data_IF_296085604559
#
_entry.id   IF_296085604559
#
_cell.length_a   1.000
_cell.length_b   1.000
_cell.length_c   1.000
_cell.angle_alpha   90.00
_cell.angle_beta   90.00
_cell.angle_gamma   90.00
#
_symmetry.space_group_name_H-M   'P 1'
#
loop_
_entity.id
_entity.type
_entity.pdbx_description
1 polymer ?
#
# COMPACT_ATOMS: atom_id res chain seq x y z
N UNK A 1 -7.50 -8.85 45.53
CA UNK A 1 -9.09 -8.58 45.01
C UNK A 1 -9.41 -7.81 45.15
N UNK A 2 -10.86 -7.00 44.23
CA UNK A 2 -11.66 -6.26 44.40
C UNK A 2 -13.01 -6.60 43.93
N UNK A 3 -13.95 -6.66 44.87
CA UNK A 3 -15.50 -7.58 44.16
C UNK A 3 -15.01 -8.99 43.43
N UNK A 4 -14.54 -9.86 43.87
CA UNK A 4 -13.89 -11.49 43.09
C UNK A 4 -13.21 -11.18 42.05
N UNK A 5 -12.91 -9.83 41.97
CA UNK A 5 -11.65 -9.94 40.39
C UNK A 5 -10.15 -9.58 41.21
N UNK A 6 -9.65 -10.02 39.92
CA UNK A 6 -7.80 -9.88 40.54
C UNK A 6 -7.78 -8.90 39.52
N UNK A 7 -7.07 -7.97 40.74
CA UNK A 7 -7.01 -6.45 40.51
C UNK A 7 -4.97 -6.68 40.26
N UNK A 8 -4.65 -6.02 39.54
CA UNK A 8 -2.91 -5.71 39.53
C UNK A 8 -2.75 -3.89 39.32
N UNK A 9 -2.07 -3.73 40.53
CA UNK A 9 -1.50 -1.94 40.35
C UNK A 9 -0.54 -2.13 39.07
N UNK A 10 -1.17 -1.02 38.41
CA UNK A 10 -0.01 -0.04 37.15
C UNK A 10 0.80 0.47 38.15
N UNK A 11 2.11 0.87 37.16
CA UNK A 11 3.03 2.06 37.83
C UNK A 11 2.56 3.20 37.88
N UNK A 12 1.98 3.70 37.01
CA UNK A 12 1.38 5.12 36.91
C UNK A 12 0.05 5.14 35.98
N UNK A 13 -0.59 4.29 35.60
CA UNK A 13 -1.90 4.18 35.45
C UNK A 13 -3.12 3.85 36.10
N UNK A 14 -4.17 3.20 35.35
CA UNK A 14 -5.15 2.76 36.02
C UNK A 14 -4.87 1.16 36.54
N UNK A 15 -5.93 0.82 37.64
CA UNK A 15 -5.47 -0.14 38.22
C UNK A 15 -6.42 -1.06 37.11
N UNK A 16 -5.45 -2.57 36.65
CA UNK A 16 -5.80 -3.60 36.06
C UNK A 16 -6.66 -4.54 36.35
N UNK A 17 -7.73 -4.56 35.84
CA UNK A 17 -8.50 -6.06 35.96
C UNK A 17 -7.94 -7.34 34.97
N UNK A 18 -7.59 -8.54 35.30
CA UNK A 18 -7.09 -9.37 35.31
C UNK A 18 -8.04 -10.09 34.71
N UNK A 19 -8.48 -10.38 33.53
CA UNK A 19 -9.03 -11.11 32.70
C UNK A 19 -9.00 -12.24 31.93
N UNK A 20 -9.80 -13.25 32.00
CA UNK A 20 -9.43 -14.88 31.74
C UNK A 20 -10.32 -14.82 30.15
N UNK A 21 -9.75 -16.28 29.40
CA UNK A 21 -10.76 -16.68 28.39
C UNK A 21 -12.37 -17.05 28.89
N UNK A 22 -13.13 -16.45 27.58
CA UNK A 22 -12.86 -15.83 26.61
C UNK A 22 -12.92 -14.59 26.30
N UNK A 23 -13.30 -14.01 27.52
CA UNK A 23 -12.72 -12.34 27.48
C UNK A 23 -11.98 -11.65 27.00
N UNK A 24 -10.40 -12.26 26.84
CA UNK A 24 -8.91 -12.14 26.46
C UNK A 24 -9.21 -11.80 24.73
N UNK A 25 -10.21 -12.67 24.16
CA UNK A 25 -10.59 -12.39 22.58
C UNK A 25 -11.54 -11.32 22.22
N UNK A 26 -12.16 -11.36 23.23
CA UNK A 26 -13.40 -9.95 22.86
C UNK A 26 -12.97 -8.71 23.19
N UNK A 27 -11.75 -8.67 24.30
CA UNK A 27 -10.90 -7.32 24.23
C UNK A 27 -9.73 -6.95 22.89
N UNK A 28 -9.19 -8.10 22.71
CA UNK A 28 -8.36 -8.52 21.44
C UNK A 28 -9.14 -7.99 20.03
N UNK A 29 -10.35 -8.43 19.85
CA UNK A 29 -11.44 -8.28 18.87
C UNK A 29 -11.91 -6.63 18.98
N UNK A 30 -12.20 -6.13 19.99
CA UNK A 30 -12.76 -4.75 20.36
C UNK A 30 -11.66 -3.86 19.92
N UNK A 31 -10.23 -4.06 20.59
CA UNK A 31 -9.30 -2.64 20.39
C UNK A 31 -8.55 -3.36 19.10
N UNK A 32 -8.54 -4.99 17.82
CA UNK A 32 -8.36 -4.76 16.87
C UNK A 32 -9.32 -4.37 15.63
N UNK A 33 -10.29 -4.71 15.76
CA UNK A 33 -11.44 -4.66 14.86
C UNK A 33 -12.88 -4.22 15.15
N UNK A 34 -12.93 -3.51 15.93
CA UNK A 34 -13.82 -2.23 16.22
C UNK A 34 -13.65 -1.22 15.62
N UNK A 35 -14.96 -0.64 15.95
CA UNK A 35 -14.89 0.68 14.85
C UNK A 35 -13.63 1.75 15.03
N UNK A 36 -13.37 1.96 16.21
CA UNK A 36 -11.87 2.48 16.50
C UNK A 36 -10.66 1.58 16.35
N UNK A 37 -10.64 0.03 15.79
CA UNK A 37 -9.66 -0.28 15.39
C UNK A 37 -8.80 0.10 14.64
N UNK A 38 -7.01 0.18 14.75
CA UNK A 38 -6.41 0.79 13.80
C UNK A 38 -5.41 -0.60 13.07
N UNK A 39 -5.91 -1.96 13.05
CA UNK A 39 -5.02 -3.07 12.70
C UNK A 39 -3.81 -3.12 13.65
N UNK A 40 -3.40 -2.56 14.73
CA UNK A 40 -2.40 -2.62 15.54
C UNK A 40 -1.13 -3.63 15.12
N UNK A 41 -0.13 -3.62 15.59
CA UNK A 41 0.34 -5.03 15.77
C UNK A 41 0.89 -5.74 16.97
N UNK A 42 0.78 -6.90 17.86
CA UNK A 42 0.48 -6.95 18.87
C UNK A 42 1.14 -6.38 19.70
N UNK A 43 2.34 -5.46 20.04
CA UNK A 43 3.03 -4.68 20.77
C UNK A 43 1.76 -3.67 21.24
N UNK A 44 1.79 -3.18 20.26
CA UNK A 44 0.74 -1.91 20.18
C UNK A 44 -0.78 -2.17 20.76
N UNK A 45 -1.46 -3.75 20.54
CA UNK A 45 -2.04 -4.53 21.28
C UNK A 45 -2.58 -4.27 22.60
N UNK A 46 -1.65 -5.16 22.78
CA UNK A 46 -1.07 -5.20 23.84
C UNK A 46 -0.89 -3.78 24.82
N UNK A 47 -0.42 -2.66 24.38
CA UNK A 47 -0.04 -1.84 25.48
C UNK A 47 -1.53 -0.94 25.27
N UNK A 48 -2.33 -0.94 23.80
CA UNK A 48 -3.50 0.03 24.14
C UNK A 48 -4.44 -1.26 25.26
N UNK A 49 -4.02 -2.36 25.67
CA UNK A 49 -5.18 -3.48 26.54
C UNK A 49 -4.76 -3.30 28.24
N UNK A 50 -3.80 -2.31 28.12
CA UNK A 50 -3.33 -1.99 29.67
C UNK A 50 -3.58 -0.62 29.79
N UNK A 51 -3.38 0.32 28.72
CA UNK A 51 -4.13 1.47 28.86
C UNK A 51 -5.40 1.35 29.17
N UNK A 52 -6.46 0.52 28.43
CA UNK A 52 -7.64 0.86 28.84
C UNK A 52 -8.17 -0.56 29.92
N UNK A 53 -6.88 -0.92 30.96
CA UNK A 53 -7.35 -1.34 31.97
C UNK A 53 -6.76 -2.91 32.13
N UNK A 54 -6.80 -3.52 31.14
CA UNK A 54 -6.89 -5.07 31.25
C UNK A 54 -5.44 -5.63 30.83
N UNK A 55 -5.68 -6.25 32.08
CA UNK A 55 -4.18 -7.63 32.03
C UNK A 55 -4.47 -9.02 31.43
N UNK A 56 -3.64 -9.86 31.39
CA UNK A 56 -3.49 -11.55 31.18
C UNK A 56 -2.14 -11.54 31.20
N UNK A 57 -1.85 -12.81 31.99
CA UNK A 57 -0.63 -13.42 31.90
C UNK A 57 0.35 -13.37 30.17
N UNK A 58 -0.83 -13.63 29.83
CA UNK A 58 0.34 -14.28 28.17
C UNK A 58 -0.24 -12.89 27.26
N UNK A 59 -0.82 -11.96 27.59
CA UNK A 59 -1.24 -11.00 26.60
C UNK A 59 -0.36 -10.38 25.24
N UNK A 60 0.97 -10.68 25.92
CA UNK A 60 1.91 -10.14 24.52
C UNK A 60 1.86 -11.32 23.42
N UNK A 61 2.07 -12.68 23.55
CA UNK A 61 1.99 -13.68 23.23
C UNK A 61 0.21 -13.80 22.01
N UNK A 62 -0.54 -13.68 23.19
CA UNK A 62 -1.74 -13.88 22.77
C UNK A 62 -2.41 -12.94 21.36
N UNK A 63 -1.89 -11.04 21.98
CA UNK A 63 -2.06 -10.11 20.66
C UNK A 63 -0.95 -10.44 19.47
N UNK A 64 0.04 -10.88 19.93
CA UNK A 64 1.13 -11.34 18.89
C UNK A 64 0.49 -12.51 18.13
N UNK A 65 -0.15 -13.20 18.70
CA UNK A 65 -1.07 -14.92 17.71
C UNK A 65 -2.24 -14.22 17.43
N UNK A 66 -3.10 -12.82 18.00
CA UNK A 66 -3.84 -12.50 17.38
C UNK A 66 -4.24 -12.02 16.42
N UNK A 67 -2.90 -10.64 16.01
CA UNK A 67 -2.93 -10.02 14.53
C UNK A 67 -2.60 -10.92 13.71
N UNK A 68 -1.83 -11.79 13.52
CA UNK A 68 -0.92 -13.05 12.62
C UNK A 68 -2.32 -13.26 12.59
N UNK A 69 -3.01 -14.34 13.17
CA UNK A 69 -4.89 -14.81 12.82
C UNK A 69 -5.50 -13.67 12.13
N UNK A 70 -4.89 -12.47 12.19
CA UNK A 70 -5.93 -11.26 11.09
C UNK A 70 -5.03 -11.00 9.97
N UNK A 71 -4.18 -11.71 9.32
CA UNK A 71 -3.32 -11.66 8.43
C UNK A 71 -3.80 -11.88 7.21
N UNK A 72 -4.47 -10.91 6.17
CA UNK A 72 -4.46 -11.51 4.90
C UNK A 72 -3.89 -11.01 3.58
N UNK A 73 -4.01 -11.39 2.56
CA UNK A 73 -3.37 -11.03 1.64
C UNK A 73 -4.59 -11.16 0.15
N UNK A 74 -4.63 -10.11 -0.44
CA UNK A 74 -4.93 -9.55 -1.84
C UNK A 74 -4.33 -10.40 -3.00
N UNK A 75 -4.79 -11.19 -3.74
CA UNK A 75 -3.80 -11.47 -4.63
C UNK A 75 -4.89 -11.41 -6.26
N UNK A 76 -4.67 -11.17 -7.41
CA UNK A 76 -5.48 -11.75 -8.47
C UNK A 76 -5.94 -12.76 -8.75
N UNK A 77 -6.79 -13.19 -9.84
CA UNK A 77 -6.98 -14.75 -9.91
C UNK A 77 -6.03 -15.28 -10.84
N UNK A 78 -4.66 -15.17 -10.56
CA UNK A 78 -3.81 -15.72 -11.47
C UNK A 78 -3.69 -17.05 -11.14
N UNK A 79 -3.44 -18.03 -11.79
CA UNK A 79 -3.40 -19.62 -11.76
C UNK A 79 -2.27 -19.58 -10.93
N UNK A 80 -1.42 -19.10 -10.59
CA UNK A 80 -0.13 -19.18 -9.69
C UNK A 80 -0.72 -18.95 -7.86
N UNK A 81 -1.67 -17.89 -8.00
CA UNK A 81 -2.29 -17.72 -6.69
C UNK A 81 -3.41 -19.03 -6.28
N UNK A 82 -4.10 -19.77 -6.79
CA UNK A 82 -5.26 -20.63 -7.16
C UNK A 82 -4.77 -22.04 -6.85
N UNK A 83 -3.72 -22.96 -6.94
CA UNK A 83 -3.48 -24.03 -6.74
C UNK A 83 -3.66 -24.10 -5.38
N UNK A 84 -4.02 -26.20 -5.37
CA UNK A 84 -4.18 -26.57 -4.11
C UNK A 84 -2.81 -26.19 -3.28
N UNK A 85 -1.57 -26.43 -3.90
CA UNK A 85 -0.14 -26.06 -2.93
C UNK A 85 -0.20 -24.47 -2.64
N UNK A 86 -1.03 -23.49 -2.60
CA UNK A 86 -0.22 -22.31 -2.96
C UNK A 86 -1.91 -22.25 -1.53
N UNK A 87 -3.09 -22.25 -1.53
CA UNK A 87 -4.66 -22.39 -0.58
C UNK A 87 -3.81 -23.36 0.45
N UNK A 88 -2.84 -24.46 0.80
CA UNK A 88 -2.27 -25.22 1.73
C UNK A 88 -1.39 -24.23 2.32
N UNK A 89 -0.41 -23.60 1.81
CA UNK A 89 0.51 -22.71 1.75
C UNK A 89 -0.67 -21.57 3.01
N UNK A 90 -1.39 -20.98 2.63
CA UNK A 90 -2.33 -20.05 3.89
C UNK A 90 -2.41 -20.50 4.82
N UNK A 91 -3.58 -21.66 4.27
CA UNK A 91 -4.41 -22.66 5.60
C UNK A 91 -3.59 -22.86 6.42
N UNK A 92 -2.10 -23.36 6.08
CA UNK A 92 -0.41 -23.45 6.80
C UNK A 92 0.13 -22.59 8.09
N UNK A 93 -0.32 -21.15 7.34
CA UNK A 93 0.26 -19.86 7.78
C UNK A 93 -0.82 -19.20 8.04
N UNK A 94 -2.01 -19.06 8.51
CA UNK A 94 -3.43 -18.81 8.95
C UNK A 94 -3.76 -17.47 8.55
N UNK A 95 -3.08 -17.84 7.14
CA UNK A 95 -2.98 -16.07 5.99
C UNK A 95 -4.47 -16.32 5.10
N UNK A 96 -5.27 -15.15 5.67
CA UNK A 96 -6.66 -14.70 4.88
C UNK A 96 -6.67 -14.94 3.47
N UNK A 97 -6.91 -15.58 2.24
CA UNK A 97 -6.61 -15.39 0.97
C UNK A 97 -8.02 -14.10 0.33
N UNK A 98 -7.64 -13.04 -0.24
CA UNK A 98 -8.74 -12.57 -0.65
C UNK A 98 -8.55 -12.43 -2.10
N UNK A 99 -9.49 -13.25 -2.97
CA UNK A 99 -8.95 -12.56 -4.28
C UNK A 99 -9.76 -11.73 -5.16
N UNK A 100 -9.06 -10.98 -5.69
CA UNK A 100 -9.91 -9.57 -6.40
C UNK A 100 -10.61 -10.32 -7.85
N UNK A 101 -11.85 -9.79 -8.00
CA UNK A 101 -12.64 -10.16 -8.42
C UNK A 101 -12.38 -9.66 -10.01
N UNK A 102 -12.32 -9.92 -11.35
CA UNK A 102 -13.04 -9.34 -11.66
C UNK A 102 -13.24 -7.85 -12.50
N UNK A 103 -14.32 -8.00 -11.29
CA UNK A 103 -15.11 -6.91 -11.11
C UNK A 103 -14.82 -6.04 -10.36
N UNK A 104 -14.16 -6.15 -9.75
CA UNK A 104 -13.39 -5.18 -8.99
C UNK A 104 -11.97 -5.10 -8.73
N UNK A 105 -10.97 -4.48 -10.16
CA UNK A 105 -9.75 -4.61 -10.51
C UNK A 105 -8.83 -3.40 -9.22
N UNK A 106 -9.74 -2.51 -8.84
CA UNK A 106 -9.02 -1.75 -7.72
C UNK A 106 -8.75 -2.27 -6.39
N UNK A 107 -9.36 -3.71 -5.61
CA UNK A 107 -8.66 -4.29 -4.89
C UNK A 107 -7.15 -4.77 -5.24
N UNK A 108 -6.62 -5.02 -6.72
CA UNK A 108 -5.27 -5.18 -6.72
C UNK A 108 -4.95 -3.52 -7.23
N UNK A 109 -4.97 -2.65 -7.37
CA UNK A 109 -4.57 -1.72 -7.50
C UNK A 109 -3.51 -0.72 -7.29
N UNK A 110 -3.24 -0.93 -5.60
CA UNK A 110 -1.68 -0.63 -4.89
C UNK A 110 -0.55 -1.28 -5.78
N UNK A 111 -1.10 -2.37 -5.84
CA UNK A 111 0.23 -3.90 -6.25
C UNK A 111 0.68 -3.11 -7.86
N UNK A 112 -0.90 -2.77 -8.81
CA UNK A 112 -0.41 -2.69 -10.07
C UNK A 112 0.06 -1.16 -10.43
N UNK A 113 -0.07 -0.30 -9.09
CA UNK A 113 0.70 0.98 -9.49
C UNK A 113 2.25 1.10 -8.97
N UNK A 114 2.55 0.47 -7.81
CA UNK A 114 3.75 -0.07 -7.57
C UNK A 114 4.68 -0.51 -8.38
N UNK A 115 4.04 -1.55 -9.21
CA UNK A 115 4.35 -2.44 -10.34
C UNK A 115 4.76 -1.44 -11.66
N UNK A 116 3.52 -0.66 -11.66
CA UNK A 116 4.10 0.22 -12.59
C UNK A 116 5.53 1.36 -12.78
N UNK A 117 5.41 1.98 -11.61
CA UNK A 117 6.52 2.59 -11.04
C UNK A 117 7.99 1.60 -11.18
N UNK A 118 7.94 0.43 -10.74
CA UNK A 118 9.61 -0.34 -10.79
C UNK A 118 9.80 -0.73 -11.88
N UNK A 119 8.44 -0.84 -13.02
CA UNK A 119 8.68 -0.73 -14.63
C UNK A 119 9.44 0.50 -15.23
N UNK A 120 9.14 1.74 -15.06
CA UNK A 120 9.55 2.71 -15.46
C UNK A 120 10.45 3.06 -14.84
N UNK A 121 11.07 2.61 -13.72
CA UNK A 121 12.21 2.57 -13.40
C UNK A 121 13.28 1.69 -13.84
N UNK A 122 13.28 0.44 -14.01
CA UNK A 122 13.59 0.00 -15.10
C UNK A 122 14.36 -0.21 -16.19
N UNK A 123 12.76 0.50 -17.01
CA UNK A 123 13.04 0.95 -18.24
C UNK A 123 13.98 2.12 -18.65
N UNK A 124 14.09 2.74 -17.55
CA UNK A 124 14.84 3.91 -17.98
C UNK A 124 16.40 4.03 -17.31
N UNK A 125 16.83 2.59 -16.76
CA UNK A 125 18.07 2.06 -16.49
C UNK A 125 18.88 0.82 -17.78
N UNK A 126 17.83 0.40 -18.14
CA UNK A 126 17.81 -0.35 -19.66
C UNK A 126 17.95 0.40 -20.91
N UNK A 127 18.29 1.63 -21.05
CA UNK A 127 18.22 2.85 -22.41
C UNK A 127 19.13 2.21 -22.77
N UNK A 128 20.65 1.48 -22.50
CA UNK A 128 21.47 0.71 -23.65
C UNK A 128 21.91 -0.21 -23.12
N UNK A 129 21.33 -1.66 -22.44
CA UNK A 129 21.94 -2.41 -21.86
C UNK A 129 20.64 -3.98 -21.92
N UNK A 130 20.07 -4.12 -22.90
CA UNK A 130 19.41 -5.25 -23.14
C UNK A 130 19.33 -6.39 -22.45
N UNK A 131 18.47 -7.03 -21.87
CA UNK A 131 18.85 -7.94 -21.26
C UNK A 131 19.15 -8.16 -19.45
N UNK A 132 19.88 -7.34 -19.01
CA UNK A 132 20.41 -7.19 -18.35
C UNK A 132 19.37 -6.89 -16.74
N UNK A 133 17.99 -6.58 -16.99
CA UNK A 133 17.77 -6.21 -16.28
C UNK A 133 17.63 -7.16 -14.74
N UNK A 134 17.90 -8.10 -14.27
CA UNK A 134 17.93 -8.71 -12.84
C UNK A 134 19.18 -8.39 -12.24
N UNK A 135 20.21 -7.91 -13.14
CA UNK A 135 21.12 -7.12 -12.22
C UNK A 135 20.57 -5.86 -11.68
N UNK A 136 19.85 -4.97 -12.85
CA UNK A 136 19.88 -3.75 -12.44
C UNK A 136 18.46 -3.63 -10.93
N UNK A 137 17.84 -4.75 -10.91
CA UNK A 137 16.62 -4.98 -10.17
C UNK A 137 16.82 -4.80 -8.71
N UNK A 138 17.99 -5.22 -7.86
CA UNK A 138 18.32 -4.59 -6.79
C UNK A 138 18.07 -3.43 -6.56
N UNK A 139 19.24 -2.51 -7.91
CA UNK A 139 19.29 -1.11 -7.62
C UNK A 139 17.84 -0.86 -7.21
N UNK A 140 17.28 -0.86 -8.42
CA UNK A 140 15.89 -0.47 -8.54
C UNK A 140 14.92 -0.25 -7.44
N UNK A 141 14.93 -1.37 -6.90
CA UNK A 141 13.77 -1.79 -5.78
C UNK A 141 14.76 -0.82 -4.14
N UNK A 142 16.25 -1.12 -4.24
CA UNK A 142 16.62 0.16 -3.13
C UNK A 142 16.30 1.31 -3.71
N UNK A 143 16.22 1.94 -4.88
CA UNK A 143 15.59 3.36 -4.75
C UNK A 143 14.24 3.30 -4.79
N UNK A 144 13.65 2.41 -5.13
CA UNK A 144 11.93 2.48 -5.27
C UNK A 144 11.78 2.70 -3.43
N UNK A 145 12.34 1.70 -2.60
CA UNK A 145 12.29 1.67 -0.99
C UNK A 145 13.06 2.96 -0.58
N UNK A 146 13.63 3.23 -0.87
CA UNK A 146 14.25 5.11 -0.15
C UNK A 146 14.11 5.91 -0.40
N UNK A 147 13.12 5.97 -1.58
CA UNK A 147 12.59 7.47 -2.28
C UNK A 147 11.32 7.70 -1.26
N UNK A 148 11.02 9.09 -1.25
CA UNK A 148 10.05 9.76 -0.53
C UNK A 148 9.43 9.46 -1.75
N UNK A 149 7.63 9.09 -1.34
CA UNK A 149 6.45 8.86 -2.22
C UNK A 149 6.10 10.41 -2.25
N UNK A 150 5.71 10.99 -3.62
CA UNK A 150 4.78 12.54 -3.75
C UNK A 150 3.26 12.19 -2.80
N UNK A 151 2.62 10.92 -2.95
CA UNK A 151 1.42 10.39 -2.31
C UNK A 151 1.38 10.41 -0.98
N UNK A 152 2.52 9.55 0.01
CA UNK A 152 2.50 9.23 1.15
C UNK A 152 3.69 10.58 1.61
N UNK A 153 4.54 11.14 1.41
CA UNK A 153 5.59 11.90 2.11
C UNK A 153 6.21 11.47 2.49
N UNK A 154 6.47 10.19 2.12
CA UNK A 154 7.42 9.13 3.14
C UNK A 154 7.96 8.24 2.27
N UNK A 155 8.73 7.30 2.49
CA UNK A 155 9.80 6.12 1.81
C UNK A 155 8.97 4.91 1.68
N UNK A 156 8.85 3.99 1.45
CA UNK A 156 8.58 2.68 1.53
C UNK A 156 8.96 2.21 2.73
N UNK A 157 10.46 2.21 2.93
CA UNK A 157 11.13 1.39 3.91
C UNK A 157 10.44 1.93 5.19
N UNK A 158 10.50 3.37 5.40
CA UNK A 158 10.67 3.85 6.78
C UNK A 158 9.26 3.30 7.14
N UNK A 159 8.41 3.62 6.35
CA UNK A 159 6.52 2.93 6.68
C UNK A 159 6.69 1.52 7.01
N UNK A 160 7.70 0.47 6.20
CA UNK A 160 7.79 -0.65 6.66
C UNK A 160 8.61 -0.73 7.99
N UNK A 161 9.61 -0.40 8.19
CA UNK A 161 10.49 -0.72 8.96
C UNK A 161 10.49 0.14 10.46
N UNK A 162 9.72 1.41 10.28
CA UNK A 162 9.50 2.32 11.55
C UNK A 162 10.85 3.19 11.13
N UNK A 163 11.58 3.57 10.27
CA UNK A 163 13.46 3.98 10.05
C UNK A 163 13.89 4.32 8.86
N UNK A 164 14.13 5.18 8.88
CA UNK A 164 14.62 5.54 7.55
C UNK A 164 16.00 4.24 7.05
N UNK A 165 16.37 4.00 5.32
CA UNK A 165 17.11 2.95 5.14
C UNK A 165 18.48 3.88 5.73
N UNK A 166 19.61 3.11 6.01
CA UNK A 166 20.72 3.40 6.11
C UNK A 166 21.27 3.28 4.41
N UNK A 167 21.70 4.54 3.53
CA UNK A 167 22.28 4.15 2.16
C UNK A 167 23.67 4.10 2.17
N UNK A 168 23.78 3.43 1.71
CA UNK A 168 25.69 3.06 1.22
C UNK A 168 26.53 3.88 1.53
N UNK A 169 26.27 5.52 1.20
CA UNK A 169 27.81 6.13 1.32
C UNK A 169 27.88 5.97 2.92
N UNK A 170 26.88 5.95 3.84
CA UNK A 170 27.14 6.05 5.87
C UNK A 170 27.90 4.73 5.65
N UNK A 171 27.61 3.80 5.27
CA UNK A 171 28.48 2.59 5.29
C UNK A 171 29.99 2.57 4.98
N UNK A 172 30.27 3.39 3.55
CA UNK A 172 31.71 3.48 3.09
C UNK A 172 32.13 4.95 3.93
N UNK A 173 31.31 5.86 4.23
CA UNK A 173 32.04 7.19 5.34
C UNK A 173 30.83 6.96 6.73
N UNK A 174 31.51 6.40 7.54
CA UNK A 174 30.60 6.45 8.88
C UNK A 174 30.66 8.40 9.19
N UNK A 175 29.24 8.35 9.41
CA UNK A 175 28.97 9.49 10.02
C UNK A 175 29.00 9.54 11.46
N UNK A 176 29.13 10.07 12.19
CA UNK A 176 29.03 10.42 13.92
C UNK A 176 28.15 9.73 14.48
N UNK A 177 26.98 9.68 14.03
CA UNK A 177 25.96 9.09 14.47
C UNK A 177 26.45 7.20 14.23
N UNK A 178 26.50 6.78 13.30
CA UNK A 178 27.17 5.47 13.88
C UNK A 178 28.28 5.10 14.59
N UNK A 179 29.39 5.98 14.62
CA UNK A 179 30.39 6.36 15.62
C UNK A 179 29.94 6.36 16.97
N UNK A 180 29.14 7.51 17.75
CA UNK A 180 28.70 7.66 18.73
C UNK A 180 27.79 6.74 19.11
N UNK A 181 26.80 5.98 18.70
CA UNK A 181 25.75 5.38 19.21
C UNK A 181 26.20 4.23 19.29
N UNK A 182 25.43 3.96 20.95
CA UNK A 182 25.31 2.45 21.57
C UNK A 182 24.57 1.41 21.38
N UNK A 183 24.82 0.20 20.91
CA UNK A 183 23.52 -0.81 20.38
C UNK A 183 22.32 -0.68 21.33
N UNK A 184 22.65 -0.49 22.81
CA UNK A 184 21.47 -0.12 23.49
C UNK A 184 20.63 0.74 23.44
N UNK A 185 20.67 1.86 23.28
CA UNK A 185 20.20 2.89 22.66
C UNK A 185 19.87 2.93 21.66
N UNK A 186 20.12 2.63 20.50
CA UNK A 186 19.81 1.97 19.49
C UNK A 186 18.08 1.64 19.31
N UNK A 187 18.88 0.45 20.04
CA UNK A 187 18.19 -0.92 20.17
C UNK A 187 16.50 -0.36 21.18
N UNK A 188 16.67 0.89 22.14
CA UNK A 188 15.78 0.89 22.28
C UNK A 188 15.04 2.25 21.68
N UNK A 189 15.68 3.03 21.10
CA UNK A 189 15.01 4.04 20.21
C UNK A 189 14.10 3.41 18.95
N UNK A 190 14.74 2.34 18.30
CA UNK A 190 14.43 1.13 17.33
C UNK A 190 12.62 0.73 18.01
N UNK A 191 12.22 0.26 19.40
CA UNK A 191 11.23 -0.11 20.27
C UNK A 191 10.50 1.00 20.25
N UNK A 192 10.59 2.02 20.39
CA UNK A 192 9.96 3.47 20.04
C UNK A 192 9.14 3.67 19.15
N UNK A 193 10.06 3.71 17.96
CA UNK A 193 9.81 3.94 16.55
C UNK A 193 8.84 2.89 16.17
N UNK A 194 8.81 1.42 16.43
CA UNK A 194 7.72 1.31 15.91
C UNK A 194 6.86 0.78 16.70
N UNK A 195 6.66 1.31 18.22
CA UNK A 195 5.44 1.89 18.57
C UNK A 195 4.68 3.38 17.78
N UNK A 196 5.76 4.39 17.69
CA UNK A 196 4.80 5.16 16.79
C UNK A 196 4.57 5.00 15.42
N UNK A 197 5.28 4.11 14.53
CA UNK A 197 4.94 3.72 13.34
C UNK A 197 3.43 3.62 13.32
N UNK A 198 2.81 2.69 13.64
CA UNK A 198 1.41 2.55 13.07
C UNK A 198 0.34 4.46 13.07
N UNK A 199 0.72 5.31 14.21
CA UNK A 199 0.56 6.62 14.02
C UNK A 199 1.21 7.18 12.74
N UNK A 200 2.02 6.69 12.16
CA UNK A 200 2.83 7.53 11.10
C UNK A 200 1.80 6.75 9.92
N UNK A 201 2.05 5.36 9.95
CA UNK A 201 1.19 4.95 8.85
C UNK A 201 -0.75 5.18 8.81
N UNK A 202 -0.91 5.88 9.69
CA UNK A 202 -2.20 6.26 10.22
C UNK A 202 -2.64 7.42 9.23
N UNK A 203 -1.61 8.77 9.17
CA UNK A 203 -1.15 9.67 8.99
C UNK A 203 -1.38 9.36 7.55
N UNK A 204 -0.39 8.56 7.10
CA UNK A 204 -0.12 8.18 5.83
C UNK A 204 -1.08 7.62 5.04
N UNK A 205 -2.25 7.33 5.58
CA UNK A 205 -3.79 6.61 4.94
C UNK A 205 -4.56 8.38 4.81
N UNK A 206 -4.65 8.60 5.27
CA UNK A 206 -4.95 10.55 5.13
C UNK A 206 -4.88 11.29 4.19
N UNK A 207 -3.02 10.96 4.26
CA UNK A 207 -2.36 11.80 3.03
C UNK A 207 -3.20 11.28 1.80
N UNK A 208 -2.80 10.32 1.73
CA UNK A 208 -3.33 9.06 0.20
C UNK A 208 -4.32 9.37 0.07
N UNK A 209 -5.74 9.57 0.64
CA UNK A 209 -6.67 9.55 0.53
C UNK A 209 -7.19 10.87 -0.15
N UNK A 210 -6.57 12.34 0.71
CA UNK A 210 -6.80 13.11 0.06
C UNK A 210 -5.85 13.93 -1.26
N UNK A 211 -5.15 12.77 -1.66
CA UNK A 211 -4.02 13.37 -2.54
C UNK A 211 -5.05 12.27 -3.69
N UNK A 212 -5.67 11.11 -3.58
CA UNK A 212 -6.14 10.64 -4.46
C UNK A 212 -7.49 11.38 -4.91
N UNK A 213 -8.10 11.95 -3.78
CA UNK A 213 -9.28 12.98 -3.69
C UNK A 213 -9.08 13.89 -4.61
N UNK A 214 -8.03 14.55 -4.56
CA UNK A 214 -7.06 15.48 -5.61
C UNK A 214 -7.40 15.51 -6.71
N UNK A 215 -6.92 14.07 -6.98
CA UNK A 215 -6.42 13.29 -8.15
C UNK A 215 -7.61 13.47 -9.09
N UNK A 216 -8.75 12.52 -8.59
CA UNK A 216 -10.31 12.72 -8.96
C UNK A 216 -10.85 14.11 -9.37
N UNK A 217 -10.56 14.76 -8.54
CA UNK A 217 -11.29 16.43 -8.85
C UNK A 217 -10.36 16.91 -9.98
N UNK A 218 -9.00 16.76 -10.36
CA UNK A 218 -8.23 16.99 -11.60
C UNK A 218 -8.93 16.95 -12.39
N UNK A 219 -8.90 15.37 -12.28
CA UNK A 219 -9.60 14.62 -13.71
C UNK A 219 -10.85 14.78 -14.59
N UNK A 220 -11.80 14.70 -13.10
CA UNK A 220 -13.28 15.53 -13.35
C UNK A 220 -13.49 17.10 -14.55
N UNK A 221 -12.56 17.64 -13.80
CA UNK A 221 -12.16 19.33 -14.24
C UNK A 221 -11.50 19.58 -15.52
N UNK A 222 -10.71 18.29 -16.10
CA UNK A 222 -9.65 18.00 -17.20
C UNK A 222 -11.06 17.61 -18.21
N UNK A 223 -11.95 16.58 -17.86
CA UNK A 223 -13.20 15.76 -18.78
C UNK A 223 -14.14 17.40 -18.13
N UNK A 224 -14.59 18.09 -17.48
CA UNK A 224 -15.71 19.09 -17.82
C UNK A 224 -14.92 20.30 -18.98
N UNK A 225 -13.68 20.43 -19.05
CA UNK A 225 -13.18 21.12 -20.16
C UNK A 225 -13.22 20.65 -21.16
N UNK A 226 -12.86 19.73 -21.66
CA UNK A 226 -13.47 18.94 -23.02
C UNK A 226 -14.14 19.16 -23.81
N UNK A 227 -15.23 18.68 -22.50
CA UNK A 227 -17.15 19.26 -23.01
C UNK A 227 -17.17 20.84 -23.08
N UNK A 228 -16.25 21.54 -22.54
CA UNK A 228 -16.41 23.13 -22.90
C UNK A 228 -16.10 23.78 -23.88
N UNK A 229 -15.59 22.78 -24.90
CA UNK A 229 -14.87 23.68 -26.06
C UNK A 229 -15.84 22.97 -26.85
N UNK A 230 -16.59 23.74 -27.67
CA UNK A 230 -18.14 22.85 -28.85
C UNK A 230 -16.70 23.26 -29.56
N UNK A 231 -16.85 22.32 -30.59
CA UNK A 231 -16.12 22.81 -31.75
C UNK A 231 -16.70 23.18 -32.86
N UNK A 232 -15.80 24.93 -33.12
CA UNK A 232 -16.08 25.94 -33.67
C UNK A 232 -15.08 25.99 -34.85
N UNK A 233 -14.52 24.86 -34.92
CA UNK A 233 -13.66 24.61 -36.19
C UNK A 233 -13.99 23.34 -37.06
N UNK A 234 -15.02 23.29 -37.21
CA UNK A 234 -15.49 22.18 -38.45
C UNK A 234 -16.56 22.64 -39.50
N UNK A 235 -16.86 24.13 -39.52
CA UNK A 235 -17.67 24.59 -40.35
C UNK A 235 -16.84 25.70 -41.39
N UNK A 236 -15.74 25.94 -41.48
CA UNK A 236 -15.41 27.03 -42.81
C UNK A 236 -14.15 26.54 -44.11
N UNK A 237 -14.21 25.12 -44.08
CA UNK A 237 -13.29 24.90 -44.64
C UNK A 237 -13.93 23.86 -45.71
N UNK A 238 -15.09 23.17 -46.44
CA UNK A 238 -16.04 22.02 -46.90
C UNK A 238 -16.26 22.33 -48.03
N UNK A 239 -16.68 23.56 -48.92
CA UNK A 239 -17.20 23.25 -50.17
C UNK A 239 -16.15 23.01 -51.37
N UNK A 240 -14.74 23.16 -51.42
CA UNK A 240 -13.92 22.85 -52.01
C UNK A 240 -13.94 21.07 -52.76
N UNK A 241 -13.20 20.43 -51.89
CA UNK A 241 -13.09 18.95 -52.07
C UNK A 241 -13.83 18.07 -52.55
N UNK A 242 -14.89 17.90 -52.37
CA UNK A 242 -16.49 17.34 -52.67
C UNK A 242 -16.73 17.47 -54.19
N UNK A 243 -16.51 18.49 -54.89
CA UNK A 243 -16.83 18.48 -56.21
C UNK A 243 -15.90 17.72 -57.10
N UNK A 244 -14.44 17.52 -56.79
CA UNK A 244 -13.18 16.74 -57.35
C UNK A 244 -13.50 14.94 -56.37
N UNK A 245 -14.06 14.82 -55.91
CA UNK A 245 -14.58 12.91 -55.76
C UNK A 245 -15.42 12.83 -56.92
N UNK A 246 -16.90 13.73 -57.18
CA UNK A 246 -17.93 12.90 -57.55
C UNK A 246 -17.54 13.58 -59.53
N UNK A 247 -16.61 13.87 -59.79
CA UNK A 247 -15.73 13.92 -61.50
C UNK A 247 -15.07 12.46 -60.78
N UNK A 248 -14.05 11.90 -60.36
CA UNK A 248 -12.97 10.81 -60.36
C UNK A 248 -14.11 9.32 -60.32
N UNK A 249 -15.39 9.49 -59.60
CA UNK A 249 -16.36 8.49 -59.58
C UNK A 249 -17.23 7.98 -60.76
N UNK A 250 -17.46 9.09 -61.68
CA UNK A 250 -18.02 9.47 -62.50
C UNK A 250 -17.70 8.94 -63.73
N UNK A 251 -16.03 9.29 -63.87
CA UNK A 251 -14.49 8.64 -64.46
C UNK A 251 -14.43 7.05 -65.04
N UNK A 252 -14.50 6.60 -63.96
CA UNK A 252 -14.30 4.67 -63.48
C UNK A 252 -15.23 4.00 -64.05
N UNK A 253 -16.46 4.88 -64.09
CA UNK A 253 -18.07 4.18 -63.88
C UNK A 253 -18.29 3.80 -65.33
N UNK A 254 -17.63 4.61 -66.48
CA UNK A 254 -17.62 4.46 -67.88
C UNK A 254 -16.46 3.48 -68.36
N UNK A 255 -15.77 2.90 -67.71
CA UNK A 255 -14.69 1.93 -68.31
C UNK A 255 -14.74 0.32 -67.81
N UNK A 256 -15.79 0.27 -67.57
CA UNK A 256 -16.83 -1.31 -67.38
C UNK A 256 -17.52 -1.48 -68.13
N UNK A 257 -17.74 -1.26 -69.50
CA UNK A 257 -18.76 -2.17 -70.59
C UNK A 257 -17.78 -3.08 -70.99
N UNK A 258 -18.19 -4.04 -70.84
CA UNK A 258 -17.76 -5.28 -71.76
C UNK A 258 -18.42 -4.92 -73.20
N UNK A 259 -17.27 -5.39 -74.35
CA UNK A 259 -17.56 -5.55 -75.26
C UNK A 259 -18.00 -6.99 -75.69
#
# INVERSE_FOLDING_TARGET
MHDNKLIRRSYSGPHLTCIKYPQTLEVLCKIHDGECGNHSGGRSLTQKALNIGYFWPTMRHDSAEYVKSQSSLVTDNGSQFIGKQITAFFAKYKIKQHLSTSRYPQGNGQAEASNKLILDCLKKRLEGAEGKWVDELPGVLWAYHTTKRRSTGETPFSLAFGTEAIIPPHITVPSISLEVGSVDQNSEQMRLNLDLLEGEREKTIIRVASYQQQLKEKEAAKKKGEYSEPNILVEKFAPAMITSISKITSRLRSMDTPI
#
